data_IF_334732083358
#
_entry.id   IF_334732083358
#
_cell.length_a   1.000
_cell.length_b   1.000
_cell.length_c   1.000
_cell.angle_alpha   90.00
_cell.angle_beta   90.00
_cell.angle_gamma   90.00
#
_symmetry.space_group_name_H-M   'P 1'
#
loop_
_entity.id
_entity.type
_entity.pdbx_description
1 polymer ?
#
# COMPACT_ATOMS: atom_id res chain seq x y z
N UNK A 1 -13.64 13.54 2.36
CA UNK A 1 -14.42 12.41 3.06
C UNK A 1 -13.59 10.82 2.28
N UNK A 2 -13.04 11.32 1.20
CA UNK A 2 -12.57 10.17 -0.20
C UNK A 2 -10.88 10.50 -0.04
N UNK A 3 -10.42 11.43 0.34
CA UNK A 3 -8.66 11.62 0.42
C UNK A 3 -8.25 11.53 -1.15
N UNK A 4 -7.45 10.98 -1.24
CA UNK A 4 -6.12 10.78 -2.33
C UNK A 4 -6.63 9.27 -3.00
N UNK A 5 -7.78 8.75 -2.40
CA UNK A 5 -8.57 7.36 -3.46
C UNK A 5 -9.26 7.53 -4.52
N UNK A 6 -10.02 8.33 -4.58
CA UNK A 6 -10.65 9.04 -5.89
C UNK A 6 -9.80 8.99 -6.71
N UNK A 7 -8.68 10.21 -6.63
CA UNK A 7 -7.48 10.48 -7.43
C UNK A 7 -6.57 9.40 -7.88
N UNK A 8 -6.99 8.29 -7.43
CA UNK A 8 -5.91 7.27 -7.35
C UNK A 8 -6.42 6.46 -8.10
N UNK A 9 -7.68 5.89 -7.98
CA UNK A 9 -8.71 5.07 -8.80
C UNK A 9 -9.47 5.84 -10.29
N UNK A 10 -8.92 7.09 -10.29
CA UNK A 10 -9.36 7.56 -11.93
C UNK A 10 -8.37 7.35 -12.73
N UNK A 11 -7.25 7.36 -11.83
CA UNK A 11 -6.00 7.46 -13.21
C UNK A 11 -5.60 5.89 -13.51
N UNK A 12 -4.95 6.06 -14.35
CA UNK A 12 -4.39 4.72 -15.11
C UNK A 12 -3.16 4.38 -13.69
N UNK A 13 -3.52 3.23 -13.33
CA UNK A 13 -2.08 2.45 -12.36
C UNK A 13 -1.00 2.85 -12.55
N UNK A 14 -0.10 3.14 -11.45
CA UNK A 14 1.46 3.85 -11.49
C UNK A 14 1.17 4.98 -12.21
N UNK A 15 0.69 5.93 -12.68
CA UNK A 15 0.95 7.24 -12.78
C UNK A 15 0.56 8.22 -12.02
N UNK A 16 -0.05 7.88 -11.08
CA UNK A 16 -0.38 9.06 -10.00
C UNK A 16 1.21 9.06 -8.93
N UNK A 17 1.30 7.51 -8.41
CA UNK A 17 2.21 7.36 -7.72
C UNK A 17 3.81 7.99 -8.17
N UNK A 18 4.10 7.90 -9.92
CA UNK A 18 5.53 8.81 -10.44
C UNK A 18 5.51 10.39 -10.16
N UNK A 19 3.87 10.96 -9.88
CA UNK A 19 3.72 12.34 -9.85
C UNK A 19 3.95 12.92 -8.20
N UNK A 20 3.78 11.91 -7.83
CA UNK A 20 3.91 11.98 -5.92
C UNK A 20 5.37 11.82 -5.61
N UNK A 21 5.80 10.94 -6.33
CA UNK A 21 7.27 10.39 -5.77
C UNK A 21 8.25 11.71 -6.30
N UNK A 22 7.75 12.31 -7.47
CA UNK A 22 8.30 13.36 -7.72
C UNK A 22 8.51 14.72 -6.85
N UNK A 23 7.16 14.87 -6.26
CA UNK A 23 6.44 16.06 -5.68
C UNK A 23 7.12 15.66 -4.21
N UNK A 24 7.10 14.74 -3.32
CA UNK A 24 6.98 14.32 -1.85
C UNK A 24 8.74 13.95 -2.27
N UNK A 25 8.78 12.88 -2.98
CA UNK A 25 10.08 12.12 -2.77
C UNK A 25 9.95 10.56 -2.49
N UNK A 26 10.93 9.81 -1.92
CA UNK A 26 10.93 8.65 -1.83
C UNK A 26 9.96 7.49 -0.89
N UNK A 27 9.77 8.68 0.55
CA UNK A 27 8.58 8.21 0.94
C UNK A 27 7.32 9.36 1.53
N UNK A 28 6.67 8.69 1.18
CA UNK A 28 5.38 10.41 1.47
C UNK A 28 4.15 9.15 1.90
N UNK A 29 3.19 10.27 2.74
CA UNK A 29 2.02 9.85 3.23
C UNK A 29 0.66 10.06 2.45
N UNK A 30 -0.49 9.25 2.00
CA UNK A 30 -1.60 9.49 1.34
C UNK A 30 -2.35 9.28 2.35
N UNK A 31 -4.00 9.73 2.31
CA UNK A 31 -4.94 9.63 2.80
C UNK A 31 -5.94 8.72 1.84
N UNK A 32 -6.19 7.65 1.92
CA UNK A 32 -7.55 7.08 1.45
C UNK A 32 -8.84 7.46 2.02
N UNK A 33 -10.00 6.42 1.66
CA UNK A 33 -10.94 6.85 1.79
C UNK A 33 -11.04 6.83 3.52
N UNK A 34 -12.30 7.76 4.17
CA UNK A 34 -12.19 7.32 5.68
C UNK A 34 -10.97 8.01 6.70
N UNK A 35 -9.73 8.40 6.23
CA UNK A 35 -9.43 9.09 6.78
C UNK A 35 -8.30 8.24 7.45
N UNK A 36 -8.27 6.47 6.52
CA UNK A 36 -7.11 5.82 6.52
C UNK A 36 -5.51 6.61 5.90
N UNK A 37 -4.80 6.20 6.64
CA UNK A 37 -3.18 7.08 6.14
C UNK A 37 -2.58 5.63 5.76
N UNK A 38 -1.93 6.04 4.45
CA UNK A 38 -1.35 5.05 3.81
C UNK A 38 0.39 5.86 3.57
N UNK A 39 1.23 4.45 4.48
CA UNK A 39 2.66 5.23 3.76
C UNK A 39 3.04 4.67 2.80
N UNK A 40 3.51 5.27 1.79
CA UNK A 40 4.45 4.92 0.35
C UNK A 40 5.74 4.90 0.73
N UNK A 41 6.17 4.03 0.44
CA UNK A 41 7.53 3.63 0.81
C UNK A 41 8.36 3.23 -0.61
N UNK A 42 9.27 3.85 -0.98
CA UNK A 42 9.75 3.75 -2.56
C UNK A 42 11.35 3.36 -2.20
N UNK A 43 11.92 3.64 -1.41
CA UNK A 43 13.21 3.92 -0.78
C UNK A 43 13.72 1.99 -0.46
N UNK A 44 14.71 1.33 -0.96
CA UNK A 44 15.04 -0.07 -0.90
C UNK A 44 15.21 -0.21 0.56
N UNK A 45 15.83 0.34 1.45
CA UNK A 45 16.11 0.39 2.76
C UNK A 45 15.40 0.48 3.58
N UNK A 46 14.11 0.80 3.16
CA UNK A 46 12.87 1.11 3.91
C UNK A 46 12.07 -0.19 3.59
N UNK A 47 12.08 -0.54 2.25
CA UNK A 47 11.14 -1.68 1.96
C UNK A 47 12.21 -2.98 2.62
N UNK A 48 13.43 -3.00 2.62
CA UNK A 48 13.84 -4.27 3.40
C UNK A 48 13.90 -4.04 4.57
N UNK A 49 13.95 -3.16 5.80
CA UNK A 49 13.79 -3.02 6.78
C UNK A 49 12.11 -3.67 7.36
N UNK A 50 11.03 -3.30 6.36
CA UNK A 50 9.66 -3.68 6.43
C UNK A 50 9.59 -5.36 6.32
N UNK A 51 9.81 -5.71 5.21
CA UNK A 51 9.97 -7.48 4.61
C UNK A 51 10.90 -7.92 5.23
N UNK A 52 11.67 -7.76 6.01
CA UNK A 52 13.10 -8.75 6.19
C UNK A 52 13.11 -7.94 7.91
N UNK A 53 13.23 -7.67 8.46
CA UNK A 53 13.47 -7.08 10.21
C UNK A 53 12.30 -6.83 10.80
N UNK A 54 10.86 -6.48 10.41
CA UNK A 54 9.97 -6.27 11.03
C UNK A 54 8.60 -7.04 10.59
N UNK A 55 8.56 -8.10 9.66
CA UNK A 55 7.57 -8.61 9.46
C UNK A 55 6.88 -8.76 10.15
N UNK A 56 6.63 -9.68 11.64
CA UNK A 56 5.34 -9.34 12.48
C UNK A 56 5.02 -8.52 13.11
N UNK A 57 5.55 -6.98 12.68
CA UNK A 57 4.93 -5.74 13.20
C UNK A 57 4.37 -5.11 12.24
N UNK A 58 4.20 -5.83 10.83
CA UNK A 58 3.42 -5.23 9.76
C UNK A 58 2.84 -6.14 9.34
N UNK A 59 2.07 -6.71 10.03
CA UNK A 59 0.86 -7.36 9.49
C UNK A 59 -0.35 -7.38 8.49
N UNK A 60 -0.51 -7.81 7.69
CA UNK A 60 -1.37 -7.14 6.57
C UNK A 60 -2.85 -7.18 7.21
N UNK A 61 -3.33 -6.27 7.03
CA UNK A 61 -4.95 -5.92 7.62
C UNK A 61 -5.93 -6.95 7.10
N UNK A 62 -6.99 -7.40 7.55
CA UNK A 62 -7.61 -8.37 7.56
C UNK A 62 -8.65 -8.10 6.16
N UNK A 63 -8.87 -7.27 5.99
CA UNK A 63 -9.84 -6.43 4.54
C UNK A 63 -8.80 -7.03 3.31
N UNK A 64 -7.61 -6.71 3.77
CA UNK A 64 -6.14 -6.60 2.30
C UNK A 64 -6.50 -8.25 2.06
N UNK A 65 -6.29 -9.35 3.02
CA UNK A 65 -5.99 -10.68 3.11
C UNK A 65 -7.60 -11.30 2.38
N UNK A 66 -8.66 -11.01 2.86
CA UNK A 66 -10.19 -11.02 2.15
C UNK A 66 -10.42 -10.37 0.65
N UNK A 67 -9.87 -9.21 0.27
CA UNK A 67 -10.02 -9.05 -0.99
C UNK A 67 -8.63 -10.16 -1.64
N UNK A 68 -7.37 -10.38 -1.43
CA UNK A 68 -6.90 -11.14 -2.26
C UNK A 68 -7.07 -12.62 -2.14
N UNK A 69 -7.75 -13.08 -0.84
CA UNK A 69 -8.06 -14.12 -1.25
C UNK A 69 -9.41 -14.24 -2.37
N UNK A 70 -10.17 -13.12 -2.70
CA UNK A 70 -11.36 -12.99 -3.70
C UNK A 70 -10.59 -13.63 -4.87
N UNK A 71 -9.71 -12.57 -5.53
CA UNK A 71 -8.97 -12.24 -6.65
C UNK A 71 -7.90 -13.73 -7.03
N UNK A 72 -7.17 -13.50 -5.92
CA UNK A 72 -6.00 -14.86 -6.19
C UNK A 72 -6.68 -16.43 -5.65
N UNK A 73 -8.00 -16.56 -5.21
CA UNK A 73 -7.75 -17.69 -4.54
C UNK A 73 -7.64 -17.78 -3.26
N UNK A 74 -7.71 -18.82 -2.19
CA UNK A 74 -6.62 -19.04 -0.90
C UNK A 74 -5.52 -19.51 -1.50
N UNK A 75 -4.59 -19.33 -0.74
CA UNK A 75 -3.27 -19.79 -1.01
C UNK A 75 -1.91 -19.20 -0.10
N UNK A 76 -0.44 -19.10 0.04
CA UNK A 76 0.29 -18.47 0.06
C UNK A 76 0.14 -16.58 0.91
N UNK A 77 -0.41 -15.85 -0.58
CA UNK A 77 -0.31 -14.48 -0.41
C UNK A 77 -1.32 -14.34 0.15
N UNK A 78 -2.35 -15.21 0.45
CA UNK A 78 -3.48 -14.93 1.55
C UNK A 78 -3.12 -15.05 3.09
N UNK A 79 -2.51 -16.47 3.01
CA UNK A 79 -2.00 -16.92 4.44
C UNK A 79 -1.30 -16.31 5.14
N UNK A 80 -0.20 -15.88 4.54
CA UNK A 80 1.06 -14.79 5.28
C UNK A 80 1.33 -14.01 4.73
N UNK A 81 1.44 -13.09 5.94
CA UNK A 81 1.85 -11.30 5.44
C UNK A 81 1.43 -10.79 6.86
#
# INVERSE_FOLDING_TARGET
ITGHALDLHMSPVGTRYNVWAKQYGHTYKLYGAFSERWLIMGDPKGISHVLSAKALNYVRPHVDRVVLGLWFGQGLFTAEG
#
